data_IF_999953170380
#
_entry.id   IF_999953170380
#
_cell.length_a   1.000
_cell.length_b   1.000
_cell.length_c   1.000
_cell.angle_alpha   90.00
_cell.angle_beta   90.00
_cell.angle_gamma   90.00
#
_symmetry.space_group_name_H-M   'P 1'
#
loop_
_entity.id
_entity.type
_entity.pdbx_description
1 polymer ?
#
# COMPACT_ATOMS: atom_id res chain seq x y z
N UNK A 1 -0.96 14.22 10.48
CA UNK A 1 -1.84 14.01 9.28
C UNK A 1 -0.97 13.31 8.55
N UNK A 2 -1.42 11.63 7.95
CA UNK A 2 -0.55 10.70 7.31
C UNK A 2 -0.67 11.34 5.93
N UNK A 3 -0.44 11.12 4.60
CA UNK A 3 -0.18 11.08 3.35
C UNK A 3 -1.96 11.03 2.85
N UNK A 4 -2.23 9.45 3.92
CA UNK A 4 -3.87 9.59 3.35
C UNK A 4 -4.82 10.41 3.63
N UNK A 5 -4.49 11.02 4.80
CA UNK A 5 -5.78 11.75 5.65
C UNK A 5 -5.73 13.21 4.53
N UNK A 6 -5.09 13.52 3.59
CA UNK A 6 -5.03 14.70 2.71
C UNK A 6 -5.61 14.70 1.44
N UNK A 7 -6.08 13.25 1.36
CA UNK A 7 -6.85 12.75 0.19
C UNK A 7 -8.71 13.15 0.21
N UNK A 8 -9.48 12.85 1.26
CA UNK A 8 -10.80 13.21 1.16
C UNK A 8 -10.94 14.63 1.07
N UNK A 9 -10.21 15.57 1.75
CA UNK A 9 -10.60 17.14 1.78
C UNK A 9 -9.95 17.82 0.54
N UNK A 10 -8.72 17.00 -0.16
CA UNK A 10 -8.76 17.53 -1.29
C UNK A 10 -9.73 17.06 -2.60
N UNK A 11 -10.08 16.09 -2.50
CA UNK A 11 -11.17 15.14 -3.24
C UNK A 11 -12.77 16.10 -3.21
N UNK A 12 -13.55 16.19 -1.78
CA UNK A 12 -14.41 17.00 -1.50
C UNK A 12 -14.16 18.36 -1.91
N UNK A 13 -12.96 19.16 -1.73
CA UNK A 13 -12.59 20.46 -2.00
C UNK A 13 -12.35 20.76 -3.99
N UNK A 14 -12.31 19.78 -4.25
CA UNK A 14 -12.30 19.54 -5.97
C UNK A 14 -13.74 19.06 -6.33
N UNK A 15 -14.23 18.30 -5.66
CA UNK A 15 -15.63 18.49 -6.06
C UNK A 15 -16.39 19.41 -6.06
N UNK A 16 -16.25 19.77 -5.02
CA UNK A 16 -17.00 21.50 -4.51
C UNK A 16 -16.89 22.43 -5.71
N UNK A 17 -15.55 22.66 -6.45
CA UNK A 17 -15.33 23.06 -7.53
C UNK A 17 -15.64 22.65 -8.83
N UNK A 18 -16.61 21.53 -9.36
CA UNK A 18 -17.25 20.99 -10.69
C UNK A 18 -16.45 20.14 -11.00
N UNK A 19 -15.08 19.91 -10.45
CA UNK A 19 -14.17 18.23 -10.57
C UNK A 19 -14.59 17.43 -10.59
N UNK A 20 -14.60 16.34 -11.43
CA UNK A 20 -14.52 14.74 -11.29
C UNK A 20 -13.36 14.48 -11.02
N UNK A 21 -13.18 13.85 -9.65
CA UNK A 21 -11.83 12.88 -8.91
C UNK A 21 -11.50 11.65 -9.53
N UNK A 22 -9.98 11.25 -9.63
CA UNK A 22 -9.85 10.19 -10.19
C UNK A 22 -8.82 10.12 -9.05
N UNK A 23 -8.31 9.20 -8.11
CA UNK A 23 -7.31 8.63 -7.32
C UNK A 23 -6.10 7.52 -8.16
N UNK A 24 -5.17 7.88 -8.02
CA UNK A 24 -3.70 7.03 -8.42
C UNK A 24 -3.71 6.84 -9.68
N UNK A 25 -3.78 7.45 -10.58
CA UNK A 25 -4.11 7.78 -11.86
C UNK A 25 -2.72 7.50 -12.35
N UNK A 26 -1.98 6.50 -13.26
CA UNK A 26 -0.69 5.82 -14.03
C UNK A 26 -1.11 6.50 -15.65
N UNK A 27 0.12 6.88 -15.99
CA UNK A 27 0.63 7.84 -16.98
C UNK A 27 1.45 6.82 -17.62
N UNK A 28 2.03 6.03 -18.69
CA UNK A 28 3.40 5.38 -18.74
C UNK A 28 3.89 6.53 -19.64
N UNK A 29 3.48 7.35 -20.58
CA UNK A 29 4.35 8.40 -21.08
C UNK A 29 4.42 9.47 -20.23
N UNK A 30 3.98 9.75 -18.98
CA UNK A 30 4.43 10.52 -18.09
C UNK A 30 5.97 10.29 -17.29
N UNK A 31 5.58 8.50 -17.26
CA UNK A 31 6.79 7.46 -17.00
C UNK A 31 6.13 7.74 -15.11
N UNK A 32 4.94 7.80 -14.79
CA UNK A 32 4.74 8.27 -13.04
C UNK A 32 3.11 7.81 -13.32
N UNK A 33 2.91 7.91 -12.31
CA UNK A 33 1.25 7.65 -11.43
C UNK A 33 1.32 8.80 -10.09
N UNK A 34 -0.45 9.68 -10.89
CA UNK A 34 -0.60 10.71 -9.74
C UNK A 34 -1.72 10.07 -8.66
N UNK A 35 -1.24 10.89 -7.89
CA UNK A 35 -1.68 11.09 -6.40
C UNK A 35 -3.33 11.01 -6.88
N UNK A 36 -3.82 12.13 -7.55
CA UNK A 36 -4.79 12.63 -8.10
C UNK A 36 -4.87 13.27 -9.40
N UNK A 37 -5.68 12.98 -10.04
CA UNK A 37 -6.28 13.43 -11.54
C UNK A 37 -7.75 14.22 -11.38
N UNK A 38 -7.64 15.29 -11.26
CA UNK A 38 -9.06 15.81 -11.92
C UNK A 38 -9.18 16.48 -13.05
N UNK A 39 -10.53 16.15 -13.66
CA UNK A 39 -11.15 16.39 -14.57
C UNK A 39 -12.21 17.62 -14.87
N UNK A 40 -12.23 18.26 -15.30
CA UNK A 40 -13.59 19.24 -15.93
C UNK A 40 -13.84 19.43 -17.09
N UNK A 41 -14.91 18.75 -18.13
CA UNK A 41 -14.75 18.54 -19.08
C UNK A 41 -13.28 18.61 -20.35
N UNK A 42 -13.14 19.35 -20.97
CA UNK A 42 -11.89 18.77 -21.69
C UNK A 42 -10.62 19.01 -20.58
N UNK A 43 -10.36 19.94 -19.30
CA UNK A 43 -9.72 20.21 -18.63
C UNK A 43 -9.06 19.11 -18.03
N UNK A 44 -8.11 18.55 -17.48
CA UNK A 44 -7.35 17.95 -16.72
C UNK A 44 -6.43 18.70 -15.52
N UNK A 45 -6.33 18.09 -14.46
CA UNK A 45 -5.43 18.79 -13.46
C UNK A 45 -4.82 17.34 -12.70
N UNK A 46 -3.95 17.66 -12.04
CA UNK A 46 -2.93 17.19 -11.06
C UNK A 46 -3.01 17.37 -10.00
N UNK A 47 -3.20 16.56 -8.80
CA UNK A 47 -2.61 16.57 -7.39
C UNK A 47 -1.79 16.02 -6.83
N UNK A 48 -0.44 16.29 -6.35
CA UNK A 48 0.38 15.43 -5.55
C UNK A 48 0.79 15.62 -4.12
N UNK A 49 0.02 14.32 -3.33
CA UNK A 49 0.25 14.80 -1.53
C UNK A 49 1.28 14.38 -0.95
N UNK A 50 1.97 15.31 -0.41
CA UNK A 50 3.10 15.02 0.76
C UNK A 50 2.84 15.75 2.40
N UNK A 51 3.22 14.65 3.05
CA UNK A 51 3.27 15.57 4.39
C UNK A 51 4.41 16.78 4.52
N UNK A 52 4.71 17.17 3.95
CA UNK A 52 5.87 18.13 3.88
C UNK A 52 6.33 18.53 1.87
N UNK A 53 6.62 19.80 2.04
CA UNK A 53 6.64 20.34 0.55
C UNK A 53 8.38 19.96 0.72
N UNK A 54 9.00 19.15 -0.24
CA UNK A 54 10.28 18.52 -0.61
C UNK A 54 10.90 18.59 -2.53
N UNK A 55 11.66 18.25 -2.55
CA UNK A 55 12.46 18.39 -3.38
C UNK A 55 11.30 17.48 -4.60
N UNK A 56 11.34 16.15 -3.77
CA UNK A 56 10.47 14.83 -4.46
C UNK A 56 9.72 15.20 -4.78
N UNK A 57 8.34 16.26 -3.62
CA UNK A 57 6.96 16.20 -4.15
C UNK A 57 7.46 17.39 -5.40
N UNK A 58 8.24 18.41 -5.76
CA UNK A 58 8.45 19.29 -6.56
C UNK A 58 8.81 18.27 -7.65
N UNK A 59 9.67 17.23 -7.71
CA UNK A 59 9.81 16.46 -9.05
C UNK A 59 8.74 15.54 -9.84
N UNK A 60 8.19 15.30 -8.69
CA UNK A 60 6.57 14.03 -8.85
C UNK A 60 5.68 15.68 -9.46
N UNK A 61 5.47 16.74 -9.08
CA UNK A 61 4.21 17.76 -9.40
C UNK A 61 4.73 18.13 -11.02
N UNK A 62 6.23 18.26 -11.22
CA UNK A 62 7.05 18.68 -12.53
C UNK A 62 6.71 17.64 -13.37
N UNK A 63 6.97 16.34 -13.18
CA UNK A 63 6.68 15.38 -13.91
C UNK A 63 5.11 15.69 -14.97
N UNK A 64 4.49 16.26 -14.54
CA UNK A 64 2.82 16.42 -15.24
C UNK A 64 2.55 17.47 -15.96
N UNK A 65 4.16 18.82 -16.15
CA UNK A 65 4.12 19.57 -17.13
C UNK A 65 3.97 19.42 -18.52
N UNK A 66 3.41 19.82 -19.32
CA UNK A 66 2.61 19.55 -20.86
C UNK A 66 1.65 18.16 -20.37
N UNK A 67 1.33 17.57 -20.08
CA UNK A 67 0.02 16.60 -19.75
C UNK A 67 -0.89 16.74 -18.99
N UNK A 68 -1.21 17.93 -17.80
CA UNK A 68 -2.04 18.46 -17.60
C UNK A 68 -2.18 20.20 -17.73
N UNK A 69 -3.22 20.73 -17.41
CA UNK A 69 -3.36 21.97 -17.62
C UNK A 69 -2.94 22.62 -16.10
N UNK A 70 -3.53 22.18 -15.18
CA UNK A 70 -3.50 22.73 -13.78
C UNK A 70 -2.83 21.66 -12.82
N UNK A 71 -1.30 22.04 -12.20
CA UNK A 71 -0.58 21.21 -11.31
C UNK A 71 -0.92 21.73 -9.93
N UNK A 72 -1.49 21.32 -9.16
CA UNK A 72 -0.97 21.68 -7.80
C UNK A 72 -0.53 20.52 -6.93
N UNK A 73 0.16 20.74 -5.93
CA UNK A 73 0.64 20.33 -4.55
C UNK A 73 -0.21 20.48 -3.68
N UNK A 74 -0.65 19.04 -2.80
CA UNK A 74 -1.56 19.15 -1.49
C UNK A 74 -0.79 18.76 -0.28
N UNK A 75 -0.33 19.83 0.99
CA UNK A 75 0.37 19.37 2.17
C UNK A 75 -0.49 19.81 3.37
N UNK A 76 -0.06 19.49 4.65
CA UNK A 76 -0.59 19.86 5.55
C UNK A 76 -0.47 21.59 6.16
N UNK A 77 -0.97 21.82 6.62
CA UNK A 77 -0.90 23.21 6.88
C UNK A 77 0.27 23.63 7.99
N UNK A 78 1.23 24.51 7.77
CA UNK A 78 1.94 25.15 8.64
C UNK A 78 1.97 26.28 8.65
N UNK A 79 2.18 27.17 10.25
CA UNK A 79 2.60 28.19 10.32
C UNK A 79 3.19 28.97 10.08
N UNK A 80 4.30 28.36 9.18
CA UNK A 80 5.60 29.08 8.84
C UNK A 80 5.35 28.84 7.34
N UNK A 81 5.80 30.17 6.42
CA UNK A 81 5.54 30.02 5.03
C UNK A 81 6.69 29.37 4.85
N UNK A 82 7.35 29.06 3.50
CA UNK A 82 8.28 28.35 2.48
C UNK A 82 9.65 29.77 2.17
N UNK A 83 10.69 28.97 2.51
CA UNK A 83 11.58 29.84 1.80
C UNK A 83 11.80 30.67 0.47
N UNK A 84 12.24 31.97 0.43
CA UNK A 84 11.74 32.11 -0.85
C UNK A 84 12.37 31.56 -1.72
N UNK A 85 13.09 30.83 -2.55
CA UNK A 85 13.15 30.02 -3.12
C UNK A 85 12.25 29.05 -3.56
N UNK A 86 12.07 28.44 -2.52
CA UNK A 86 10.51 27.56 -2.89
C UNK A 86 9.62 28.39 -3.16
N UNK A 87 9.00 29.52 -2.89
CA UNK A 87 7.87 30.12 -3.28
C UNK A 87 8.27 30.58 -4.73
N UNK A 88 9.28 31.28 -5.06
CA UNK A 88 9.96 31.29 -6.72
C UNK A 88 9.75 30.08 -7.32
N UNK A 89 10.02 28.90 -6.89
CA UNK A 89 9.78 27.86 -7.68
C UNK A 89 8.82 27.56 -8.56
N UNK A 90 7.57 27.46 -7.14
CA UNK A 90 6.29 27.31 -6.88
C UNK A 90 5.40 27.87 -7.76
N UNK A 91 6.04 29.77 -7.75
CA UNK A 91 5.52 30.50 -9.18
C UNK A 91 5.92 30.47 -10.21
N UNK A 92 7.67 29.82 -10.77
CA UNK A 92 7.77 30.12 -12.05
C UNK A 92 7.64 28.92 -13.34
N UNK A 93 7.29 27.82 -12.20
CA UNK A 93 6.69 26.66 -12.69
C UNK A 93 5.47 26.75 -12.53
N UNK A 94 4.24 27.79 -12.01
CA UNK A 94 3.16 27.53 -11.64
C UNK A 94 2.42 27.09 -10.88
N UNK A 95 2.86 26.17 -10.06
CA UNK A 95 2.69 25.11 -9.36
C UNK A 95 1.51 25.66 -8.08
N UNK A 96 0.36 25.32 -8.30
CA UNK A 96 -0.61 25.50 -6.88
C UNK A 96 -0.28 25.04 -5.60
N UNK A 97 -0.48 25.44 -4.44
CA UNK A 97 -0.56 24.81 -3.23
C UNK A 97 -1.44 24.77 -2.41
N UNK A 98 -2.08 23.74 -2.27
CA UNK A 98 -3.08 23.32 -1.11
C UNK A 98 -2.49 23.35 0.36
N UNK A 99 -2.96 23.63 1.12
CA UNK A 99 -2.94 23.09 2.49
C UNK A 99 -4.27 22.73 3.01
N UNK A 100 -3.51 21.49 3.61
CA UNK A 100 -4.99 20.84 4.58
C UNK A 100 -4.98 20.86 6.04
N UNK A 101 -5.96 21.75 6.57
CA UNK A 101 -5.51 21.81 8.08
C UNK A 101 -6.06 20.48 8.85
N UNK A 102 -5.65 20.63 9.97
CA UNK A 102 -5.94 18.79 10.81
C UNK A 102 -7.47 19.06 11.01
N UNK A 103 -8.11 19.67 10.82
CA UNK A 103 -10.11 19.83 10.60
C UNK A 103 -10.52 19.59 9.28
N UNK A 104 -9.43 19.16 7.97
CA UNK A 104 -9.66 19.09 6.80
C UNK A 104 -10.16 20.13 6.17
N UNK A 105 -10.13 21.39 6.91
CA UNK A 105 -10.00 22.51 6.04
C UNK A 105 -9.16 22.81 4.71
N UNK A 106 -9.60 23.07 3.45
CA UNK A 106 -8.52 22.84 2.45
C UNK A 106 -8.49 24.88 1.90
N UNK A 107 -7.42 25.04 1.62
CA UNK A 107 -7.19 26.44 1.19
C UNK A 107 -5.84 26.25 0.20
N UNK A 108 -5.31 27.34 -0.71
CA UNK A 108 -4.88 27.34 -1.32
C UNK A 108 -3.99 28.98 -1.44
N UNK A 109 -2.37 28.59 -0.99
CA UNK A 109 -1.31 29.56 -1.55
C UNK A 109 -0.68 29.83 -2.79
N UNK A 110 -0.92 30.81 -3.99
CA UNK A 110 -0.75 30.93 -4.98
C UNK A 110 -1.76 30.10 -5.78
N UNK A 111 -1.89 30.53 -7.13
CA UNK A 111 -2.61 30.04 -8.07
C UNK A 111 -1.77 28.76 -8.95
N UNK A 112 -2.59 28.11 -8.93
CA UNK A 112 -1.89 27.32 -10.00
C UNK A 112 -2.22 27.82 -11.72
N UNK A 113 -1.01 27.88 -12.45
CA UNK A 113 -1.06 28.71 -13.99
C UNK A 113 -1.68 27.77 -14.32
N UNK A 114 -2.70 27.75 -15.92
CA UNK A 114 -3.57 27.81 -16.83
C UNK A 114 -2.36 27.03 -17.52
N UNK A 115 -2.09 26.05 -17.73
CA UNK A 115 -1.50 25.60 -19.23
C UNK A 115 -2.32 25.34 -20.43
N UNK A 116 -2.27 26.13 -21.17
CA UNK A 116 -3.07 25.71 -22.38
C UNK A 116 -2.92 24.75 -23.14
N UNK A 117 -1.52 24.30 -23.26
CA UNK A 117 -0.99 22.88 -24.17
C UNK A 117 -0.86 22.05 -23.50
N UNK A 118 -1.62 20.80 -23.66
CA UNK A 118 -1.57 19.44 -23.26
C UNK A 118 -1.48 18.53 -23.97
N UNK A 119 -0.57 17.48 -23.35
CA UNK A 119 -1.18 15.94 -24.69
C UNK A 119 -2.13 15.23 -24.02
N UNK A 120 -2.68 14.20 -24.72
CA UNK A 120 -3.73 13.81 -24.20
C UNK A 120 -4.00 12.56 -22.96
N UNK A 121 -2.49 11.56 -23.10
CA UNK A 121 -2.40 10.96 -22.47
C UNK A 121 -2.65 10.38 -21.33
N UNK A 122 -2.59 11.42 -20.36
CA UNK A 122 -3.13 11.41 -18.66
C UNK A 122 -4.27 11.43 -19.18
N UNK A 123 -5.11 12.36 -19.48
CA UNK A 123 -6.80 12.16 -19.54
C UNK A 123 -7.57 10.93 -20.49
N UNK A 124 -6.13 10.12 -21.40
CA UNK A 124 -7.10 8.80 -22.10
C UNK A 124 -6.40 7.82 -20.87
N UNK A 125 -5.43 7.77 -20.00
CA UNK A 125 -5.34 7.05 -18.65
C UNK A 125 -6.71 6.73 -17.99
N UNK A 126 -7.56 7.88 -17.97
CA UNK A 126 -8.75 7.50 -16.82
C UNK A 126 -10.02 6.60 -17.26
N UNK A 127 -9.64 5.59 -16.06
CA UNK A 127 -11.11 4.63 -16.34
C UNK A 127 -12.17 4.80 -15.51
N UNK A 128 -13.42 4.44 -15.65
CA UNK A 128 -14.59 4.24 -14.72
C UNK A 128 -14.19 3.64 -13.64
N UNK A 129 -13.33 2.88 -13.48
CA UNK A 129 -12.92 1.84 -12.10
C UNK A 129 -12.27 3.16 -10.83
N UNK A 130 -11.53 4.08 -11.18
CA UNK A 130 -10.98 5.06 -10.61
C UNK A 130 -11.99 5.55 -9.58
N UNK A 131 -13.93 5.56 -10.12
CA UNK A 131 -14.34 6.19 -9.41
C UNK A 131 -15.16 4.91 -8.03
N UNK A 132 -15.46 3.78 -8.61
CA UNK A 132 -16.04 3.47 -8.32
C UNK A 132 -15.47 2.63 -7.05
N UNK A 133 -14.35 2.42 -6.56
CA UNK A 133 -13.51 1.45 -6.02
C UNK A 133 -13.09 1.48 -4.59
N UNK A 134 -13.98 3.42 -3.76
CA UNK A 134 -13.55 3.35 -2.41
C UNK A 134 -11.81 3.96 -2.11
N UNK A 135 -11.05 4.00 -3.19
CA UNK A 135 -9.75 4.18 -2.60
C UNK A 135 -9.25 5.38 -2.46
N UNK A 136 -8.69 6.01 -1.50
CA UNK A 136 -7.81 7.03 -1.02
C UNK A 136 -6.63 7.03 -1.43
N UNK A 137 -5.87 7.97 -1.98
CA UNK A 137 -4.52 8.54 -2.43
C UNK A 137 -3.75 8.43 -1.61
N UNK A 138 -2.42 8.33 -1.57
CA UNK A 138 -1.80 8.81 -0.55
C UNK A 138 -1.20 7.58 0.42
N UNK A 139 -1.13 6.30 0.20
CA UNK A 139 -0.53 5.46 0.77
C UNK A 139 0.89 5.09 0.84
N UNK A 140 1.63 5.63 1.72
CA UNK A 140 3.51 5.02 1.87
C UNK A 140 3.03 3.75 1.85
N UNK A 141 3.25 2.49 1.00
CA UNK A 141 3.61 1.28 0.96
C UNK A 141 2.95 0.35 0.11
N UNK A 142 2.85 1.04 -1.22
CA UNK A 142 1.90 0.45 -2.60
C UNK A 142 0.80 -0.13 -2.44
N UNK A 143 -0.24 0.83 -1.75
CA UNK A 143 -1.81 -0.04 -1.86
C UNK A 143 -2.00 0.17 -3.34
N UNK A 144 -1.49 -0.70 -3.94
CA UNK A 144 -1.73 -0.60 -5.56
C UNK A 144 -3.59 -1.31 -6.33
N UNK A 145 -4.11 -1.10 -6.65
CA UNK A 145 -4.82 -1.44 -7.99
C UNK A 145 -4.41 -1.45 -9.07
N UNK A 146 -3.14 -2.47 -8.89
CA UNK A 146 -3.37 -3.42 -9.86
C UNK A 146 -4.20 -4.23 -10.71
N UNK A 147 -3.99 -4.51 -11.87
CA UNK A 147 -4.38 -4.96 -13.17
C UNK A 147 -5.05 -6.58 -12.47
N UNK A 148 -4.00 -6.90 -11.72
CA UNK A 148 -4.59 -8.08 -10.53
C UNK A 148 -4.91 -8.01 -9.69
N UNK A 149 -5.37 -6.75 -8.31
CA UNK A 149 -5.98 -6.30 -7.87
C UNK A 149 -7.75 -6.31 -8.28
N UNK A 150 -7.71 -5.91 -9.49
CA UNK A 150 -8.78 -5.83 -10.38
C UNK A 150 -9.41 -7.34 -10.70
N UNK A 151 -8.38 -8.42 -11.28
CA UNK A 151 -8.96 -9.45 -11.45
C UNK A 151 -9.36 -10.51 -10.34
N UNK A 152 -8.75 -9.77 -9.30
CA UNK A 152 -9.06 -10.57 -7.99
C UNK A 152 -10.23 -10.02 -7.28
N UNK A 153 -10.83 -8.93 -7.06
CA UNK A 153 -11.30 -8.18 -7.12
C UNK A 153 -12.88 -8.70 -7.57
N UNK A 154 -13.13 -8.87 -8.68
CA UNK A 154 -13.87 -9.53 -9.62
C UNK A 154 -13.97 -11.09 -9.46
N UNK A 155 -13.18 -11.96 -9.32
CA UNK A 155 -12.91 -13.29 -8.33
C UNK A 155 -13.63 -13.39 -7.57
N UNK A 156 -13.26 -12.34 -6.27
CA UNK A 156 -13.79 -12.33 -5.09
C UNK A 156 -15.35 -11.87 -4.86
N UNK A 157 -15.87 -10.43 -5.82
CA UNK A 157 -17.24 -10.66 -5.48
C UNK A 157 -18.23 -12.13 -5.88
N UNK A 158 -17.84 -12.92 -7.27
CA UNK A 158 -18.26 -13.57 -8.23
C UNK A 158 -18.65 -14.95 -7.03
N UNK A 159 -17.24 -15.33 -6.50
CA UNK A 159 -17.36 -16.35 -5.39
C UNK A 159 -18.63 -16.23 -4.29
N UNK A 160 -18.13 -14.74 -3.95
CA UNK A 160 -19.19 -14.27 -2.60
C UNK A 160 -20.68 -14.85 -3.11
N UNK A 161 -21.50 -14.05 -4.33
CA UNK A 161 -22.36 -14.42 -5.09
C UNK A 161 -22.90 -15.72 -5.53
N UNK A 162 -21.86 -16.78 -5.72
CA UNK A 162 -22.00 -17.94 -5.81
C UNK A 162 -22.34 -19.22 -4.78
N UNK A 163 -21.64 -18.58 -3.41
CA UNK A 163 -21.74 -18.79 -2.26
C UNK A 163 -21.63 -20.76 -2.41
N UNK A 164 -21.11 -20.85 -3.29
CA UNK A 164 -20.86 -22.30 -3.03
C UNK A 164 -19.14 -22.98 -4.14
N UNK A 165 -19.10 -23.96 -4.09
CA UNK A 165 -17.73 -24.17 -5.02
C UNK A 165 -17.57 -24.05 -6.45
N UNK A 166 -16.49 -23.05 -6.93
CA UNK A 166 -16.60 -23.01 -8.49
C UNK A 166 -15.35 -23.13 -8.61
N UNK A 167 -15.07 -24.44 -9.82
CA UNK A 167 -13.98 -24.51 -10.57
C UNK A 167 -13.87 -23.28 -11.83
N UNK A 168 -11.58 -23.02 -11.57
CA UNK A 168 -11.67 -22.17 -12.35
C UNK A 168 -12.60 -21.82 -13.84
N UNK A 169 -12.94 -23.09 -14.35
CA UNK A 169 -13.31 -22.58 -15.47
C UNK A 169 -14.63 -22.40 -15.40
N UNK A 170 -15.44 -22.27 -14.59
CA UNK A 170 -16.17 -21.35 -13.82
C UNK A 170 -16.24 -19.88 -13.49
N UNK A 171 -15.08 -19.56 -12.87
CA UNK A 171 -14.90 -18.04 -12.71
C UNK A 171 -14.07 -17.20 -14.00
N UNK A 172 -13.06 -18.24 -15.25
CA UNK A 172 -13.27 -17.72 -16.29
C UNK A 172 -13.95 -17.09 -16.94
N UNK A 173 -15.36 -18.37 -16.94
CA UNK A 173 -16.38 -18.15 -18.22
C UNK A 173 -16.95 -16.49 -17.66
N UNK A 174 -16.96 -16.18 -16.01
CA UNK A 174 -17.83 -14.85 -15.50
C UNK A 174 -16.80 -14.09 -15.40
N UNK A 175 -16.12 -14.43 -14.95
CA UNK A 175 -14.42 -12.97 -14.54
C UNK A 175 -13.63 -12.71 -16.15
N UNK A 176 -13.15 -11.89 -16.38
CA UNK A 176 -12.36 -11.28 -17.28
C UNK A 176 -10.87 -11.21 -16.67
N UNK A 177 -9.98 -11.62 -17.08
CA UNK A 177 -8.74 -11.26 -16.57
C UNK A 177 -7.88 -10.82 -17.26
N UNK A 178 -6.90 -10.59 -16.38
CA UNK A 178 -5.66 -9.08 -17.02
C UNK A 178 -4.40 -10.15 -17.33
N UNK A 179 -4.44 -11.50 -17.17
CA UNK A 179 -3.23 -12.45 -17.60
C UNK A 179 -3.33 -13.58 -18.73
N UNK A 180 -2.07 -12.85 -19.55
CA UNK A 180 -1.90 -13.69 -20.74
C UNK A 180 -1.81 -14.93 -20.37
N UNK A 181 -2.11 -15.82 -19.73
CA UNK A 181 -2.04 -17.35 -18.94
C UNK A 181 -3.32 -17.62 -18.30
N UNK A 182 -4.61 -17.31 -18.51
CA UNK A 182 -5.54 -16.95 -17.02
C UNK A 182 -5.80 -18.27 -16.14
N UNK A 183 -5.60 -19.32 -16.93
CA UNK A 183 -6.23 -20.49 -16.18
C UNK A 183 -5.31 -20.91 -15.09
N UNK A 184 -4.06 -20.76 -15.76
CA UNK A 184 -2.73 -21.27 -14.74
C UNK A 184 -2.21 -20.32 -13.59
N UNK A 185 -2.46 -18.67 -13.84
CA UNK A 185 -1.94 -17.50 -13.08
C UNK A 185 -3.16 -17.67 -12.09
N UNK A 186 -3.95 -17.83 -12.41
CA UNK A 186 -5.18 -17.44 -11.42
C UNK A 186 -5.40 -18.36 -10.69
N UNK A 187 -5.23 -19.87 -10.76
CA UNK A 187 -5.22 -20.75 -9.86
C UNK A 187 -3.81 -20.48 -9.29
N UNK A 188 -2.76 -20.24 -9.63
CA UNK A 188 -1.50 -19.58 -8.52
C UNK A 188 -1.86 -18.60 -7.66
N UNK A 189 -2.27 -17.51 -8.44
CA UNK A 189 -2.67 -16.48 -7.62
C UNK A 189 -3.76 -16.84 -5.62
N UNK A 190 -4.83 -17.51 -6.39
CA UNK A 190 -5.83 -18.09 -5.65
C UNK A 190 -5.59 -18.61 -4.78
N UNK A 191 -4.48 -19.95 -5.03
CA UNK A 191 -3.65 -20.80 -3.77
C UNK A 191 -2.55 -19.87 -2.92
N UNK A 192 -2.17 -19.04 -3.62
CA UNK A 192 -0.49 -19.09 -2.81
C UNK A 192 -0.64 -17.58 -2.45
N UNK A 193 -1.91 -16.61 -3.13
CA UNK A 193 -1.91 -15.15 -2.59
C UNK A 193 -3.25 -14.81 -2.07
N UNK A 194 -4.04 -15.20 -2.20
CA UNK A 194 -5.61 -14.76 -1.73
C UNK A 194 -6.00 -16.00 -0.57
N UNK A 195 -5.43 -17.22 -0.15
CA UNK A 195 -5.90 -18.00 0.74
C UNK A 195 -6.13 -17.55 2.00
N UNK A 196 -6.29 -16.53 2.11
CA UNK A 196 -6.59 -15.69 3.57
C UNK A 196 -8.08 -15.58 3.76
N UNK A 197 -9.13 -15.52 2.52
CA UNK A 197 -10.50 -15.67 2.25
C UNK A 197 -10.99 -16.89 1.18
N UNK A 198 -10.03 -16.59 0.17
CA UNK A 198 -10.42 -18.33 -0.66
C UNK A 198 -10.11 -19.31 -0.09
N UNK A 199 -10.98 -20.11 0.25
CA UNK A 199 -10.87 -21.43 0.19
C UNK A 199 -10.46 -22.66 -1.19
N UNK A 200 -9.95 -23.46 -0.95
CA UNK A 200 -9.78 -24.71 -2.04
C UNK A 200 -10.42 -25.74 -1.70
N UNK A 201 -10.29 -26.63 -2.56
CA UNK A 201 -10.57 -28.14 -2.31
C UNK A 201 -10.28 -28.79 -3.71
N UNK A 202 -9.41 -29.99 -3.50
CA UNK A 202 -8.87 -31.16 -5.14
C UNK A 202 -10.36 -32.32 -4.95
N UNK A 203 -10.90 -32.31 -6.35
CA UNK A 203 -11.93 -33.22 -6.20
C UNK A 203 -11.81 -34.00 -7.33
N UNK A 204 -11.62 -35.36 -7.28
CA UNK A 204 -11.23 -36.05 -9.11
C UNK A 204 -10.45 -35.48 -9.96
N UNK A 205 -9.45 -34.92 -9.35
CA UNK A 205 -7.96 -34.06 -9.79
C UNK A 205 -8.37 -32.81 -10.45
N UNK A 206 -9.42 -31.91 -10.33
CA UNK A 206 -9.71 -30.89 -10.65
C UNK A 206 -9.60 -29.93 -8.85
N UNK A 207 -9.34 -28.25 -9.60
CA UNK A 207 -9.51 -27.65 -8.48
C UNK A 207 -10.71 -27.02 -8.29
N UNK A 208 -11.23 -26.45 -7.18
CA UNK A 208 -12.34 -25.50 -6.95
C UNK A 208 -11.79 -24.78 -5.61
N UNK A 209 -12.64 -23.54 -5.79
CA UNK A 209 -12.49 -22.42 -4.78
C UNK A 209 -13.70 -22.38 -4.58
N UNK A 210 -13.97 -21.57 -3.04
CA UNK A 210 -15.00 -20.89 -2.63
C UNK A 210 -14.36 -19.25 -1.79
N UNK A 211 -15.36 -18.56 -1.65
CA UNK A 211 -15.34 -17.30 -0.58
C UNK A 211 -15.49 -17.98 0.64
N UNK A 212 -14.63 -17.78 1.68
CA UNK A 212 -14.54 -17.61 2.91
C UNK A 212 -14.93 -16.47 3.75
N UNK A 213 -16.34 -16.81 4.40
CA UNK A 213 -17.06 -15.86 5.29
C UNK A 213 -16.01 -15.68 6.26
N UNK A 214 -15.50 -14.42 6.73
CA UNK A 214 -14.78 -14.19 8.01
C UNK A 214 -15.46 -13.27 9.19
N UNK A 215 -16.75 -13.64 8.73
CA UNK A 215 -17.72 -12.30 9.39
C UNK A 215 -18.70 -13.40 10.41
N UNK A 216 -18.60 -14.31 11.30
CA UNK A 216 -19.25 -15.16 12.32
C UNK A 216 -18.45 -15.54 13.57
N UNK A 217 -17.84 -14.81 13.81
CA UNK A 217 -17.26 -15.47 15.17
C UNK A 217 -17.74 -14.79 16.48
N UNK A 218 -18.53 -14.04 17.59
CA UNK A 218 -19.26 -13.62 18.65
C UNK A 218 -19.86 -14.42 18.87
N UNK A 219 -19.76 -14.43 20.81
CA UNK A 219 -19.37 -16.11 21.14
C UNK A 219 -21.77 -16.33 21.53
N UNK A 220 -21.86 -17.81 21.67
CA UNK A 220 -22.97 -17.53 22.33
C UNK A 220 -23.66 -19.30 21.89
N UNK A 221 -23.64 -19.94 22.47
CA UNK A 221 -24.80 -21.22 22.28
C UNK A 221 -23.86 -22.93 21.98
N UNK A 222 -23.74 -23.21 23.49
CA UNK A 222 -23.83 -24.91 23.69
C UNK A 222 -23.18 -25.68 22.43
N UNK A 223 -22.24 -26.64 23.02
CA UNK A 223 -21.52 -28.00 22.56
C UNK A 223 -22.29 -29.03 22.88
N UNK A 224 -22.78 -30.04 22.02
CA UNK A 224 -23.09 -31.37 22.28
C UNK A 224 -22.07 -31.64 21.31
N UNK A 225 -21.25 -32.87 21.78
CA UNK A 225 -20.32 -33.33 21.65
C UNK A 225 -21.11 -34.91 20.71
N UNK A 226 -20.07 -34.75 19.36
CA UNK A 226 -19.87 -36.28 19.24
C UNK A 226 -18.17 -36.17 18.47
N UNK A 227 -17.54 -37.14 19.30
CA UNK A 227 -16.27 -37.56 18.74
C UNK A 227 -15.50 -37.89 17.43
N UNK A 228 -14.29 -37.81 17.15
CA UNK A 228 -14.01 -38.31 15.80
C UNK A 228 -12.23 -37.38 16.46
N UNK A 229 -11.70 -38.13 16.74
CA UNK A 229 -9.68 -38.49 17.13
C UNK A 229 -8.84 -37.43 15.90
N UNK A 230 -8.39 -35.86 15.97
CA UNK A 230 -7.42 -35.80 15.23
C UNK A 230 -6.17 -35.81 16.18
N UNK A 231 -4.94 -36.06 15.69
CA UNK A 231 -3.63 -36.17 16.71
C UNK A 231 -3.35 -34.63 17.65
N UNK A 232 -2.95 -34.67 18.44
CA UNK A 232 -2.88 -33.60 19.56
C UNK A 232 -1.60 -32.43 18.94
N UNK A 233 -2.28 -31.41 18.97
CA UNK A 233 -1.72 -30.34 19.42
C UNK A 233 -0.31 -30.21 20.45
N UNK A 234 0.89 -30.02 19.66
CA UNK A 234 1.62 -29.25 20.32
C UNK A 234 1.11 -27.94 20.50
N UNK A 235 0.75 -27.48 22.40
CA UNK A 235 0.80 -26.35 22.55
C UNK A 235 1.55 -25.73 22.96
N UNK A 236 1.95 -24.10 22.53
CA UNK A 236 2.24 -23.06 22.94
C UNK A 236 3.87 -22.90 23.33
N UNK A 237 4.00 -21.23 23.09
CA UNK A 237 5.04 -20.76 24.10
C UNK A 237 4.73 -18.98 23.55
N UNK A 238 5.02 -18.97 22.68
CA UNK A 238 4.76 -17.36 21.79
C UNK A 238 3.53 -16.86 21.16
N UNK A 239 2.76 -16.28 20.99
CA UNK A 239 1.93 -16.20 20.00
C UNK A 239 1.84 -14.65 19.56
N UNK A 240 3.18 -14.62 18.82
CA UNK A 240 3.72 -13.54 18.61
C UNK A 240 3.24 -13.65 16.82
N UNK A 241 2.30 -12.81 16.51
CA UNK A 241 2.47 -12.60 15.19
C UNK A 241 3.43 -12.09 14.61
N UNK A 242 4.44 -11.98 13.47
CA UNK A 242 4.88 -11.04 12.65
C UNK A 242 4.61 -11.49 11.18
N UNK A 243 5.19 -10.00 10.58
CA UNK A 243 5.35 -9.69 9.41
C UNK A 243 6.41 -10.34 8.89
N UNK A 244 5.80 -11.06 7.31
CA UNK A 244 7.53 -11.42 6.41
C UNK A 244 8.89 -10.63 7.02
N UNK A 245 8.39 -9.21 6.83
CA UNK A 245 9.68 -8.65 6.70
C UNK A 245 9.94 -8.28 8.59
N UNK A 246 9.34 -8.53 9.48
CA UNK A 246 9.33 -8.15 10.68
C UNK A 246 10.24 -9.63 10.60
N UNK A 247 9.62 -11.00 10.20
CA UNK A 247 10.64 -12.14 10.55
C UNK A 247 11.74 -12.41 10.32
N UNK A 248 11.99 -11.91 8.58
CA UNK A 248 13.30 -11.77 8.10
C UNK A 248 14.60 -10.51 9.07
N UNK A 249 13.72 -9.57 9.46
CA UNK A 249 15.05 -8.96 10.12
C UNK A 249 14.87 -9.64 11.69
N UNK A 250 13.91 -10.14 12.52
CA UNK A 250 14.29 -11.15 13.44
C UNK A 250 15.30 -12.10 13.72
N UNK A 251 14.85 -12.81 12.31
CA UNK A 251 16.12 -14.36 11.93
C UNK A 251 17.33 -13.10 11.71
N UNK A 252 18.08 -12.35 11.40
CA UNK A 252 19.48 -12.03 10.99
C UNK A 252 19.84 -10.99 12.44
N UNK A 253 19.16 -10.52 13.23
CA UNK A 253 19.17 -10.02 14.46
C UNK A 253 20.22 -10.85 15.47
N UNK A 254 21.21 -10.57 15.95
CA UNK A 254 21.88 -11.20 17.12
C UNK A 254 22.07 -10.52 19.06
N UNK A 255 22.29 -11.34 19.78
CA UNK A 255 22.62 -11.02 21.19
C UNK A 255 23.64 -9.57 20.88
N UNK A 256 24.33 -9.10 20.00
CA UNK A 256 25.26 -8.24 19.93
C UNK A 256 24.35 -7.03 18.94
N UNK A 257 25.20 -5.88 19.74
CA UNK A 257 25.21 -4.88 19.42
C UNK A 257 25.37 -4.11 17.85
N UNK A 258 24.48 -4.31 17.10
CA UNK A 258 24.39 -4.08 15.33
C UNK A 258 23.55 -2.85 14.86
N UNK A 259 24.20 -2.08 14.10
CA UNK A 259 23.71 -0.79 13.34
C UNK A 259 22.71 -1.21 12.09
N UNK A 260 21.46 -0.64 12.00
CA UNK A 260 21.10 -0.84 10.70
C UNK A 260 21.78 -1.51 9.76
N UNK A 261 22.47 -0.89 9.09
CA UNK A 261 23.08 -1.26 8.01
C UNK A 261 23.80 -2.41 7.69
N UNK A 262 24.28 -2.83 9.00
CA UNK A 262 25.24 -4.24 9.52
C UNK A 262 23.94 -5.25 9.49
N UNK A 263 22.43 -4.99 10.22
CA UNK A 263 21.39 -5.74 9.86
C UNK A 263 21.34 -6.13 8.76
N UNK A 264 21.18 -5.04 7.96
CA UNK A 264 20.66 -5.40 6.49
C UNK A 264 21.38 -5.88 5.55
N UNK A 265 22.89 -6.03 6.00
CA UNK A 265 23.68 -6.52 5.04
C UNK A 265 23.61 -8.30 5.11
N UNK A 266 22.78 -9.03 6.10
CA UNK A 266 22.45 -9.82 6.49
C UNK A 266 21.13 -10.37 5.90
N UNK A 267 20.13 -9.20 5.58
CA UNK A 267 19.34 -9.47 5.04
C UNK A 267 19.25 -10.41 3.24
N UNK A 268 18.65 -11.67 3.58
CA UNK A 268 18.76 -12.72 2.17
C UNK A 268 18.02 -12.02 0.93
N UNK A 269 18.29 -11.65 0.47
CA UNK A 269 17.67 -11.12 -1.07
C UNK A 269 18.34 -9.57 -1.40
N UNK A 270 18.51 -9.00 -0.42
CA UNK A 270 18.83 -7.72 -0.42
C UNK A 270 19.65 -7.19 -1.60
N UNK A 271 19.61 -6.60 -2.60
CA UNK A 271 21.54 -6.07 -3.56
C UNK A 271 22.27 -5.34 -2.55
N UNK A 272 23.57 -5.64 -3.07
CA UNK A 272 24.77 -4.75 -2.08
C UNK A 272 24.08 -3.01 -2.18
N UNK A 273 24.18 -2.73 -3.18
CA UNK A 273 24.43 -1.64 -3.91
C UNK A 273 22.85 -0.59 -2.75
N UNK A 274 21.71 -1.45 -2.88
CA UNK A 274 20.43 -0.85 -1.80
C UNK A 274 20.86 -1.24 -0.05
N UNK A 275 21.73 -2.12 0.16
CA UNK A 275 21.86 -2.23 1.30
C UNK A 275 22.99 -1.35 1.49
N UNK A 276 23.61 -0.45 0.68
CA UNK A 276 24.71 0.76 0.96
C UNK A 276 24.21 1.67 1.13
N UNK A 277 23.13 2.10 0.29
CA UNK A 277 22.32 3.53 0.30
C UNK A 277 21.15 3.33 0.42
N UNK A 278 20.57 2.31 1.07
CA UNK A 278 18.87 2.22 1.52
C UNK A 278 18.79 1.44 3.11
N UNK A 279 19.66 0.76 3.17
CA UNK A 279 19.33 -0.64 4.30
C UNK A 279 19.11 -0.61 5.07
N UNK A 280 19.60 0.91 5.83
CA UNK A 280 18.69 1.34 7.02
C UNK A 280 17.61 1.62 6.71
N UNK A 281 16.56 1.76 5.91
CA UNK A 281 15.56 2.50 5.70
C UNK A 281 14.63 0.79 5.74
N UNK A 282 15.15 -0.04 5.21
CA UNK A 282 14.60 -1.76 5.16
C UNK A 282 14.37 -2.18 6.49
N UNK A 283 15.78 -2.00 7.37
CA UNK A 283 15.24 -2.38 8.70
C UNK A 283 14.85 -1.64 9.97
N UNK A 284 14.93 -0.30 9.58
CA UNK A 284 14.25 0.65 10.83
C UNK A 284 12.74 0.17 11.20
N UNK A 285 11.50 0.36 10.26
CA UNK A 285 10.38 -0.07 10.29
C UNK A 285 10.18 -1.65 11.32
N UNK A 286 11.30 -2.66 10.49
CA UNK A 286 10.87 -4.11 11.37
C UNK A 286 11.16 -3.84 12.74
N UNK A 287 12.79 -3.22 12.91
CA UNK A 287 13.53 -3.04 13.82
C UNK A 287 11.92 -1.69 14.99
N UNK A 288 11.73 -1.48 14.88
CA UNK A 288 10.82 -1.07 15.54
C UNK A 288 9.66 -1.38 16.50
N UNK A 289 8.77 -2.39 15.18
CA UNK A 289 8.07 -2.79 15.65
C UNK A 289 8.05 -4.22 16.55
N UNK A 290 9.74 -4.56 16.83
CA UNK A 290 10.24 -5.82 17.44
C UNK A 290 10.94 -5.16 18.74
N UNK A 291 11.03 -4.11 18.86
CA UNK A 291 11.19 -3.13 19.90
C UNK A 291 9.65 -3.16 20.67
N UNK A 292 8.61 -2.61 19.93
CA UNK A 292 6.92 -2.58 20.87
C UNK A 292 6.72 -4.04 20.85
N UNK A 293 7.04 -5.29 20.47
CA UNK A 293 6.68 -6.22 21.05
C UNK A 293 7.84 -7.13 22.24
N UNK A 294 8.63 -6.44 22.54
CA UNK A 294 9.53 -6.82 23.59
C UNK A 294 10.85 -7.77 22.74
N UNK A 295 10.41 -7.97 21.39
CA UNK A 295 11.93 -8.85 20.92
C UNK A 295 13.36 -8.35 20.65
N UNK A 296 12.93 -7.11 20.43
CA UNK A 296 14.54 -6.35 20.17
C UNK A 296 14.48 -5.13 20.84
N UNK A 297 15.67 -4.29 21.30
CA UNK A 297 16.54 -3.65 22.22
C UNK A 297 16.93 -2.39 21.92
N UNK A 298 17.16 -1.30 21.77
CA UNK A 298 17.94 -0.28 21.26
C UNK A 298 18.65 0.51 22.55
N UNK A 299 20.18 0.36 21.74
CA UNK A 299 21.19 0.77 23.10
C UNK A 299 21.17 2.07 23.79
N UNK A 300 21.19 2.18 24.93
CA UNK A 300 20.73 3.13 25.52
C UNK A 300 21.66 4.65 25.68
N UNK A 301 22.67 4.51 25.40
CA UNK A 301 23.42 5.72 25.15
C UNK A 301 24.10 5.72 23.61
N UNK A 302 24.77 4.63 23.08
CA UNK A 302 24.93 4.62 21.84
C UNK A 302 23.91 4.40 20.40
N UNK A 303 23.16 5.71 19.64
CA UNK A 303 22.55 5.99 18.76
C UNK A 303 22.76 5.16 17.54
N UNK A 304 22.06 4.24 17.27
CA UNK A 304 21.59 3.58 15.79
C UNK A 304 22.52 2.31 16.07
N UNK A 305 22.17 1.33 17.18
CA UNK A 305 22.76 -0.18 17.76
C UNK A 305 21.47 -0.73 18.07
N UNK A 306 20.81 -2.26 17.75
CA UNK A 306 20.31 -2.40 18.16
C UNK A 306 20.68 -4.00 18.31
N UNK A 307 19.83 -5.16 19.06
CA UNK A 307 20.25 -6.78 19.64
C UNK A 307 18.87 -7.15 19.81
N UNK A 308 18.46 -8.51 20.23
CA UNK A 308 17.94 -9.18 20.34
C UNK A 308 17.92 -8.78 22.14
N UNK A 309 16.78 -9.26 22.16
CA UNK A 309 16.34 -9.33 23.86
C UNK A 309 16.63 -10.98 24.21
N UNK A 310 16.27 -11.42 25.70
CA UNK A 310 16.39 -12.43 25.89
C UNK A 310 14.58 -13.36 25.36
N UNK A 311 13.92 -12.64 25.16
CA UNK A 311 12.53 -13.17 24.80
C UNK A 311 12.63 -13.22 23.06
N UNK A 312 13.44 -12.23 22.79
CA UNK A 312 13.34 -11.73 21.06
C UNK A 312 14.40 -13.39 20.25
N UNK A 313 15.16 -14.08 21.59
CA UNK A 313 16.21 -14.97 20.99
C UNK A 313 15.22 -16.21 20.98
N UNK A 314 13.84 -16.59 22.64
CA UNK A 314 13.79 -17.37 22.28
C UNK A 314 12.67 -17.61 21.00
N UNK A 315 11.90 -16.65 20.50
CA UNK A 315 10.76 -16.47 19.62
C UNK A 315 11.66 -16.58 18.11
N UNK A 316 12.89 -16.03 18.00
CA UNK A 316 13.96 -16.26 16.81
C UNK A 316 13.67 -18.05 16.79
N UNK A 317 14.45 -18.92 17.88
CA UNK A 317 14.82 -20.23 17.92
C UNK A 317 13.67 -21.17 17.34
N UNK A 318 12.45 -21.12 17.72
CA UNK A 318 10.62 -21.40 17.45
C UNK A 318 10.46 -21.05 15.83
N UNK A 319 11.05 -19.83 15.16
CA UNK A 319 10.91 -19.62 13.93
C UNK A 319 12.16 -20.64 13.16
N UNK A 320 12.90 -20.77 13.89
CA UNK A 320 14.60 -21.18 13.18
C UNK A 320 14.44 -22.90 12.88
N UNK A 321 13.25 -23.34 13.77
CA UNK A 321 12.93 -25.03 14.27
C UNK A 321 12.04 -25.49 13.57
N UNK A 322 10.62 -24.35 12.64
CA UNK A 322 9.64 -24.60 11.82
C UNK A 322 10.11 -24.55 10.34
#
# INVERSE_FOLDING_TARGET
>A
MKESDLYDPIKQWMEERGFTVFPEVECRRAGGRADIVVTSGPLVGVVEMKQSLSLDLLDQALRWRGFANYIWIAIPYRKNGYRQFVNMVLRDYGIGVLFVSKHGTVWTEGKARFMRRTVPHLQQSLTEHHQTSGIKGGHSGGGYITPYRITINKVKHFLKRAGDWCSIKEILDHCETHYASPRASLAKALLEYEAGWCERKKEAGKLYFRFRDVETALPGGTNQKANGAVPKKHAAKHAVTLSEKQLSVLLVLTKDWQTPTRIARKLPGLHPHIVETKGSLYVNQPLKALIAKGLAEKHPERKGQYRLTPTGEEVREDFEME
#
